data_IF_239618667848
#
_entry.id   IF_239618667848
#
_cell.length_a   1.000
_cell.length_b   1.000
_cell.length_c   1.000
_cell.angle_alpha   90.00
_cell.angle_beta   90.00
_cell.angle_gamma   90.00
#
_symmetry.space_group_name_H-M   'P 1'
#
loop_
_entity.id
_entity.type
_entity.pdbx_description
1 polymer ?
#
# COMPACT_ATOMS: atom_id res chain seq x y z
N UNK A 1 -5.24 0.94 -18.55
CA UNK A 1 -4.72 1.98 -17.88
C UNK A 1 -4.05 1.46 -16.82
N UNK A 2 -3.04 1.54 -16.24
CA UNK A 2 -2.36 1.28 -14.55
C UNK A 2 -3.38 2.49 -13.84
N UNK A 3 -4.57 2.04 -13.21
CA UNK A 3 -5.03 3.27 -11.99
C UNK A 3 -4.52 2.99 -10.64
N UNK A 4 -4.90 4.44 -10.18
CA UNK A 4 -4.75 3.91 -8.72
C UNK A 4 -5.71 3.19 -8.26
N UNK A 5 -5.85 1.96 -7.18
CA UNK A 5 -6.45 0.90 -6.51
C UNK A 5 -6.79 1.69 -5.55
N UNK A 6 -6.15 3.06 -4.83
CA UNK A 6 -6.47 3.37 -3.41
C UNK A 6 -7.66 4.62 -3.82
N UNK A 7 -8.43 4.47 -2.90
CA UNK A 7 -9.59 5.59 -2.57
C UNK A 7 -9.15 6.33 -1.16
N UNK A 8 -9.06 7.72 -1.65
CA UNK A 8 -9.08 8.83 -0.50
C UNK A 8 -7.63 8.21 0.17
N UNK A 9 -6.45 8.44 -0.86
CA UNK A 9 -5.04 7.98 -0.10
C UNK A 9 -4.51 9.11 0.12
N UNK A 10 -4.79 10.56 0.54
CA UNK A 10 -4.26 11.82 1.40
C UNK A 10 -5.31 11.80 2.20
N UNK A 11 -6.04 11.41 2.58
CA UNK A 11 -7.04 11.34 4.09
C UNK A 11 -7.71 12.33 4.33
N UNK A 12 -8.20 13.02 3.25
CA UNK A 12 -8.78 14.04 3.25
C UNK A 12 -10.18 13.71 4.04
N UNK A 13 -10.47 12.76 3.54
CA UNK A 13 -12.19 12.15 4.25
C UNK A 13 -11.57 10.74 5.34
N UNK A 14 -12.68 10.61 6.68
CA UNK A 14 -12.08 9.62 7.66
C UNK A 14 -13.53 8.02 7.03
N UNK A 15 -13.82 7.97 6.06
CA UNK A 15 -14.81 6.75 5.59
C UNK A 15 -14.24 5.75 4.36
N UNK A 16 -13.26 6.08 4.20
CA UNK A 16 -12.96 5.12 3.18
C UNK A 16 -11.95 4.09 3.27
N UNK A 17 -11.28 4.03 4.27
CA UNK A 17 -10.19 3.51 5.39
C UNK A 17 -11.62 2.88 6.74
N UNK A 18 -10.98 1.33 6.74
CA UNK A 18 -11.19 1.13 8.26
C UNK A 18 -10.24 0.77 9.25
N UNK A 19 -10.72 1.79 10.36
CA UNK A 19 -9.34 2.25 11.30
C UNK A 19 -9.46 0.73 12.16
N UNK A 20 -8.54 0.63 12.66
CA UNK A 20 -8.54 -0.60 13.58
C UNK A 20 -8.27 0.34 14.84
N UNK A 21 -8.07 -0.55 16.19
CA UNK A 21 -7.09 -0.35 17.39
C UNK A 21 -6.23 0.65 17.17
N UNK A 22 -5.96 2.40 18.07
CA UNK A 22 -5.14 3.22 18.05
C UNK A 22 -4.87 3.61 16.26
N UNK A 23 -5.60 3.60 15.63
CA UNK A 23 -5.80 4.48 14.16
C UNK A 23 -6.40 5.34 14.42
N UNK A 24 -6.48 6.58 13.71
CA UNK A 24 -7.53 7.74 13.43
C UNK A 24 -6.97 8.17 12.23
N UNK A 25 -7.86 9.05 11.67
CA UNK A 25 -7.48 10.01 10.37
C UNK A 25 -8.06 11.33 10.82
N UNK A 26 -7.15 11.92 10.33
CA UNK A 26 -7.26 13.54 10.73
C UNK A 26 -6.61 14.29 10.14
N UNK A 27 -6.16 15.58 9.72
CA UNK A 27 -5.40 16.01 9.46
C UNK A 27 -4.82 16.38 8.37
N UNK A 28 -5.32 15.19 7.12
CA UNK A 28 -5.09 14.79 6.03
C UNK A 28 -3.56 13.60 6.12
N UNK A 29 -4.16 12.87 7.32
CA UNK A 29 -3.50 11.89 7.80
C UNK A 29 -3.87 10.92 8.29
N UNK A 30 -3.21 9.24 8.32
CA UNK A 30 -3.64 8.19 9.33
C UNK A 30 -2.72 8.83 9.97
N UNK A 31 -2.92 8.41 11.44
CA UNK A 31 -2.17 8.68 12.72
C UNK A 31 -2.36 7.00 13.70
N UNK A 32 -0.96 6.69 13.40
CA UNK A 32 -0.93 5.46 14.78
C UNK A 32 0.12 6.17 15.55
N UNK A 33 -1.11 6.45 16.77
CA UNK A 33 -0.17 7.07 18.09
C UNK A 33 -0.09 5.59 19.31
N UNK A 34 -0.74 5.30 19.09
CA UNK A 34 -0.50 3.62 20.06
C UNK A 34 -1.53 2.51 19.51
N UNK A 35 -1.24 2.47 18.23
CA UNK A 35 -2.06 1.02 17.08
C UNK A 35 -1.37 -0.48 17.18
N UNK A 36 -2.37 -0.97 17.54
CA UNK A 36 -2.19 -1.93 17.96
C UNK A 36 -2.86 -2.70 16.71
N UNK A 37 -3.85 -2.65 15.66
CA UNK A 37 -4.39 -2.80 15.00
C UNK A 37 -4.34 -2.14 13.29
N UNK A 38 -4.91 -3.18 12.57
CA UNK A 38 -5.23 -2.33 11.00
C UNK A 38 -5.25 -0.97 10.43
N UNK A 39 -4.51 -0.51 9.30
CA UNK A 39 -5.26 0.65 9.07
C UNK A 39 -5.66 -0.18 7.27
N UNK A 40 -6.81 -0.36 7.44
CA UNK A 40 -6.97 -1.10 5.64
C UNK A 40 -8.17 -0.58 5.15
N UNK A 41 -8.03 -0.83 3.45
CA UNK A 41 -9.00 -0.77 2.36
C UNK A 41 -9.23 -1.71 1.57
N UNK A 42 -10.29 -2.46 1.42
CA UNK A 42 -10.16 -3.18 0.07
C UNK A 42 -9.99 -2.29 -1.29
N UNK A 43 -8.81 -2.91 -1.79
CA UNK A 43 -8.46 -2.82 -3.02
C UNK A 43 -8.75 -3.41 -4.20
N UNK A 44 -9.50 -4.53 -3.39
CA UNK A 44 -10.21 -5.78 -4.52
C UNK A 44 -8.55 -6.61 -5.50
N UNK A 45 -7.93 -6.78 -4.32
CA UNK A 45 -6.35 -7.59 -4.56
C UNK A 45 -6.79 -9.20 -5.55
N UNK A 46 -6.12 -9.27 -6.07
CA UNK A 46 -6.63 -10.82 -6.72
C UNK A 46 -4.95 -11.68 -6.68
N UNK A 47 -4.72 -13.15 -6.97
CA UNK A 47 -4.18 -13.89 -6.24
C UNK A 47 -3.19 -13.91 -7.70
N UNK A 48 -2.06 -13.92 -7.78
CA UNK A 48 -0.86 -13.80 -8.51
C UNK A 48 -0.75 -12.65 -9.56
N UNK A 49 -1.14 -11.48 -8.65
CA UNK A 49 -1.29 -10.32 -9.65
C UNK A 49 0.03 -9.16 -8.82
N UNK A 50 0.79 -8.50 -9.26
CA UNK A 50 1.71 -7.71 -8.05
C UNK A 50 1.71 -6.43 -8.55
N UNK A 51 0.94 -5.75 -7.04
CA UNK A 51 1.09 -4.79 -7.09
C UNK A 51 1.88 -3.98 -6.63
N UNK A 52 2.36 -2.53 -7.02
CA UNK A 52 3.20 -1.25 -6.82
C UNK A 52 3.01 -0.22 -5.54
N UNK A 53 2.98 -0.58 -4.47
CA UNK A 53 2.72 -0.02 -3.33
C UNK A 53 3.32 1.10 -3.10
N UNK A 54 3.02 2.98 -2.69
CA UNK A 54 3.86 3.64 -2.54
C UNK A 54 3.20 4.92 -1.37
N UNK A 55 4.01 4.52 -0.42
CA UNK A 55 2.96 5.55 0.61
C UNK A 55 4.29 6.33 0.99
N UNK A 56 3.79 7.36 2.07
CA UNK A 56 4.84 8.22 2.78
C UNK A 56 4.68 8.06 4.09
N UNK A 57 5.76 7.13 5.18
CA UNK A 57 5.88 7.15 6.56
C UNK A 57 6.82 8.33 7.16
N UNK A 58 5.94 9.51 8.31
CA UNK A 58 6.60 10.03 8.67
C UNK A 58 6.58 9.50 10.41
N UNK A 59 7.57 9.08 10.86
CA UNK A 59 7.83 8.62 12.40
C UNK A 59 7.73 9.81 13.05
N UNK A 60 7.09 10.07 14.38
CA UNK A 60 6.39 10.99 15.40
C UNK A 60 7.80 10.92 17.11
N UNK A 61 8.07 9.22 16.71
CA UNK A 61 8.92 9.14 18.02
C UNK A 61 9.37 7.48 18.08
N UNK A 62 8.57 6.79 17.50
CA UNK A 62 9.18 5.62 17.22
C UNK A 62 7.89 4.40 16.41
N UNK A 63 8.29 3.37 15.74
CA UNK A 63 7.22 2.73 15.50
C UNK A 63 7.78 1.81 14.23
N UNK A 64 7.30 0.53 14.25
CA UNK A 64 7.56 -0.40 12.72
C UNK A 64 6.12 -0.08 12.13
N UNK A 65 5.91 -0.28 10.73
CA UNK A 65 4.77 -0.24 10.05
C UNK A 65 5.26 -1.52 8.82
N UNK A 66 4.32 -2.23 8.76
CA UNK A 66 4.66 -3.09 7.93
C UNK A 66 2.60 -3.45 6.85
N UNK A 67 3.31 -2.88 5.79
CA UNK A 67 2.20 -3.17 4.44
C UNK A 67 2.14 -4.51 4.70
N UNK A 68 0.65 -4.83 4.17
CA UNK A 68 0.16 -5.78 3.15
C UNK A 68 -0.71 -5.66 2.34
N UNK A 69 -1.05 -6.80 1.57
CA UNK A 69 -1.34 -6.96 0.30
C UNK A 69 -1.86 -8.19 -0.42
N UNK A 70 -3.17 -8.34 -0.27
CA UNK A 70 -3.95 -10.19 -1.23
C UNK A 70 -3.22 -10.75 0.23
N UNK A 71 -2.76 -11.13 0.81
CA UNK A 71 -2.20 -12.00 1.86
C UNK A 71 -0.83 -11.91 2.11
N UNK A 72 -0.45 -11.61 1.33
CA UNK A 72 0.96 -10.89 1.17
C UNK A 72 1.80 -9.69 1.93
N UNK A 73 2.91 -10.00 3.06
CA UNK A 73 3.17 -9.40 4.05
C UNK A 73 4.23 -8.37 3.48
N UNK A 74 4.25 -7.48 3.26
CA UNK A 74 5.51 -6.90 3.05
C UNK A 74 6.92 -6.43 3.43
N UNK A 75 7.58 -5.16 3.43
CA UNK A 75 8.90 -5.08 4.22
C UNK A 75 8.43 -4.12 4.98
N UNK A 76 8.86 -4.38 6.61
CA UNK A 76 8.45 -3.56 8.02
C UNK A 76 9.20 -1.97 7.38
N UNK A 77 8.53 -1.26 7.88
CA UNK A 77 9.64 0.26 7.90
C UNK A 77 9.51 0.96 9.37
N UNK A 78 10.37 1.81 9.84
CA UNK A 78 11.00 2.27 11.13
C UNK A 78 11.31 3.37 10.59
N UNK A 79 11.44 4.01 9.99
CA UNK A 79 12.04 5.55 9.30
C UNK A 79 10.92 6.38 8.51
N UNK A 80 11.12 7.61 8.53
CA UNK A 80 10.84 8.48 7.80
C UNK A 80 11.13 8.14 6.17
N UNK A 81 10.44 8.05 5.19
CA UNK A 81 10.45 8.26 4.00
C UNK A 81 9.34 7.84 3.10
N UNK A 82 9.71 8.17 1.37
CA UNK A 82 8.66 7.71 1.00
C UNK A 82 8.92 6.44 0.78
N UNK A 83 7.94 5.03 0.56
CA UNK A 83 8.62 3.98 0.28
C UNK A 83 7.38 3.62 -0.91
N UNK A 84 8.04 2.93 -2.11
CA UNK A 84 8.15 1.99 -3.17
C UNK A 84 8.21 1.02 -3.28
N UNK A 85 6.89 -0.26 -3.14
CA UNK A 85 7.23 -1.77 -2.72
C UNK A 85 6.41 -2.49 -4.00
N UNK A 86 7.02 -3.75 -4.50
CA UNK A 86 6.06 -4.92 -5.36
C UNK A 86 5.83 -5.89 -4.42
N UNK A 87 4.79 -5.57 -4.31
CA UNK A 87 3.89 -7.19 -3.53
C UNK A 87 2.93 -8.14 -4.38
N UNK A 88 3.31 -8.90 -4.93
CA UNK A 88 2.40 -10.10 -5.97
C UNK A 88 2.05 -10.92 -4.44
N UNK A 89 0.36 -10.72 -4.81
CA UNK A 89 -0.42 -11.11 -4.08
C UNK A 89 -0.76 -13.08 -4.00
N UNK A 90 -0.86 -13.34 -2.99
CA UNK A 90 -1.46 -14.81 -3.19
C UNK A 90 -2.77 -15.09 -3.01
N UNK A 91 -3.63 -14.18 -2.64
CA UNK A 91 -5.06 -14.61 -1.95
C UNK A 91 -5.81 -12.89 -2.15
N UNK A 92 -6.81 -12.59 -1.84
CA UNK A 92 -7.69 -11.54 -1.76
C UNK A 92 -7.86 -10.21 -0.93
N UNK A 93 -6.92 -11.09 0.32
CA UNK A 93 -6.60 -9.54 1.16
C UNK A 93 -6.98 -8.62 0.83
N UNK A 94 -7.14 -7.95 1.73
CA UNK A 94 -7.18 -6.15 2.18
C UNK A 94 -5.62 -5.72 1.87
N UNK A 95 -5.72 -4.37 1.17
CA UNK A 95 -4.12 -3.43 2.00
C UNK A 95 -4.52 -3.06 3.44
N UNK A 96 -3.18 -3.40 4.04
CA UNK A 96 -3.12 -3.28 5.26
C UNK A 96 -1.52 -2.25 5.33
N UNK A 97 -2.10 -1.58 6.76
CA UNK A 97 -0.84 -1.24 7.51
C UNK A 97 -1.35 -1.42 9.00
N UNK A 98 0.03 -2.56 8.78
CA UNK A 98 0.13 -3.24 10.34
C UNK A 98 1.19 -2.64 11.52
N UNK A 99 0.72 -2.10 12.56
CA UNK A 99 1.16 -1.07 12.67
C UNK A 99 1.79 -2.29 14.07
N UNK A 100 3.34 -2.57 13.85
CA UNK A 100 4.28 -3.03 15.52
C UNK A 100 4.73 -2.75 16.63
N UNK A 101 3.81 -2.84 17.54
CA UNK A 101 4.03 -2.28 18.87
C UNK A 101 4.82 -0.70 19.26
N UNK A 102 3.99 0.06 19.95
CA UNK A 102 4.83 1.39 20.61
C UNK A 102 4.98 2.40 19.42
N UNK A 103 3.48 2.30 19.05
CA UNK A 103 3.90 3.47 17.48
C UNK A 103 4.00 4.60 17.60
N UNK A 104 4.36 5.87 17.42
CA UNK A 104 3.68 6.77 16.93
C UNK A 104 4.72 7.39 15.59
N UNK A 105 3.49 6.97 14.80
CA UNK A 105 3.68 7.35 13.28
C UNK A 105 2.48 7.75 12.17
N UNK A 106 2.78 8.82 11.17
CA UNK A 106 2.18 8.72 9.87
C UNK A 106 2.34 8.11 8.70
N UNK A 107 0.76 7.97 8.46
CA UNK A 107 0.99 7.69 6.89
C UNK A 107 0.25 8.49 5.96
N UNK A 108 0.58 8.90 5.08
CA UNK A 108 -0.22 9.59 3.81
C UNK A 108 0.31 9.08 2.50
N UNK A 109 0.09 9.67 1.49
CA UNK A 109 0.02 9.33 -0.06
C UNK A 109 -0.05 8.37 -0.56
N UNK A 110 -0.99 7.21 -0.13
CA UNK A 110 -0.77 5.91 -0.05
C UNK A 110 -1.37 6.09 -2.02
N UNK A 111 -0.98 5.17 -2.46
CA UNK A 111 -1.00 4.88 -4.21
C UNK A 111 -1.04 3.05 -4.15
N UNK A 112 -1.95 2.61 -4.78
CA UNK A 112 -1.87 0.60 -5.11
C UNK A 112 -2.23 1.05 -6.24
N UNK A 113 -0.92 0.27 -7.38
CA UNK A 113 -1.29 0.33 -8.89
C UNK A 113 -0.91 -1.48 -9.09
N UNK A 114 -2.00 -2.07 -9.67
CA UNK A 114 -1.64 -3.17 -10.43
C UNK A 114 -0.98 -3.09 -11.66
N UNK A 115 0.43 -4.03 -11.62
CA UNK A 115 1.37 -3.98 -12.87
C UNK A 115 1.83 -5.18 -13.14
N UNK A 116 0.70 -6.33 -12.68
CA UNK A 116 0.68 -7.36 -13.79
C UNK A 116 1.46 -7.70 -14.83
N UNK A 117 0.52 -6.94 -15.91
CA UNK A 117 0.77 -7.05 -16.77
C UNK A 117 1.56 -5.89 -17.67
N UNK A 118 2.93 -4.92 -16.26
CA UNK A 118 3.07 -4.03 -16.95
C UNK A 118 4.49 -4.25 -17.62
N UNK A 119 4.61 -4.81 -18.63
CA UNK A 119 5.65 -5.33 -19.84
C UNK A 119 6.27 -4.49 -20.20
N UNK A 120 6.02 -3.12 -20.52
CA UNK A 120 6.30 -2.50 -21.43
C UNK A 120 7.07 -1.60 -20.36
N UNK A 121 7.29 -1.16 -19.13
CA UNK A 121 8.39 -0.16 -18.69
C UNK A 121 9.72 -0.45 -18.48
N UNK A 122 10.55 -1.51 -18.33
CA UNK A 122 11.43 -2.09 -18.47
C UNK A 122 12.45 -2.98 -19.83
N UNK A 123 12.24 -2.54 -20.73
CA UNK A 123 13.00 -3.22 -21.45
C UNK A 123 12.21 -2.62 -22.93
N UNK A 124 13.04 -1.51 -23.65
CA UNK A 124 12.97 -0.96 -24.78
C UNK A 124 13.05 -2.00 -25.94
N UNK A 125 11.82 -2.94 -26.33
CA UNK A 125 12.03 -4.21 -26.83
C UNK A 125 10.74 -3.68 -27.67
N UNK A 126 10.38 -3.50 -28.95
CA UNK A 126 9.85 -3.05 -29.94
C UNK A 126 8.80 -4.72 -30.23
N UNK A 127 7.93 -4.84 -29.97
CA UNK A 127 6.59 -5.39 -30.44
C UNK A 127 6.93 -6.45 -31.51
N UNK A 128 7.39 -7.37 -31.83
CA UNK A 128 7.55 -8.47 -32.64
C UNK A 128 5.86 -8.77 -32.91
N UNK A 129 5.55 -8.27 -33.35
CA UNK A 129 4.23 -9.18 -34.27
C UNK A 129 4.77 -10.47 -34.74
N UNK A 130 4.41 -11.49 -33.92
CA UNK A 130 4.46 -13.00 -34.55
C UNK A 130 3.31 -13.27 -35.43
N UNK A 131 2.76 -12.52 -36.82
CA UNK A 131 2.13 -13.33 -37.46
C UNK A 131 2.87 -14.24 -38.04
N UNK A 132 1.98 -15.53 -38.01
CA UNK A 132 2.50 -16.75 -38.98
C UNK A 132 1.58 -16.83 -39.83
N UNK A 133 2.63 -16.95 -41.14
CA UNK A 133 1.68 -17.74 -41.91
C UNK A 133 3.40 -18.38 -42.45
#
# INVERSE_FOLDING_TARGET
MIINKVTNGTFDTDSDWTTGAGWTISSGKANALTATGDLEQDISAEANHTYRLTYTMTVIISGTVQPQIGGVTGTARTTSATYTEYITATGTGNLKFDAVSGTAFEIDNVIVRDVTNDFLSATGLHIFSMRGV
#
